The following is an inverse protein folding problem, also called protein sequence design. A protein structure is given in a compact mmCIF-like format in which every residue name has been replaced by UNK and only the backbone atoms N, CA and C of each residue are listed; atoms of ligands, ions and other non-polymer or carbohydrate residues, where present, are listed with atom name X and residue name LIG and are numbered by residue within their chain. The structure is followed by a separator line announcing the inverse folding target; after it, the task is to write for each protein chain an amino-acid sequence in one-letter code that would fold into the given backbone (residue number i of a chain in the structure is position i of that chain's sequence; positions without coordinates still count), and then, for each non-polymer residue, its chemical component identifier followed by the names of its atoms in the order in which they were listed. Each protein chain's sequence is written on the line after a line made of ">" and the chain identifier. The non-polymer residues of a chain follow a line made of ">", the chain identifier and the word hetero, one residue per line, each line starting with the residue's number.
data_IF_037154115302
#
_entry.id   IF_037154115302
#
_cell.length_a   1.000
_cell.length_b   1.000
_cell.length_c   1.000
_cell.angle_alpha   90.00
_cell.angle_beta   90.00
_cell.angle_gamma   90.00
#
_symmetry.space_group_name_H-M   'P 1'
#
loop_
_entity.id
_entity.type
_entity.pdbx_description
1 polymer ?
#
# COMPACT_ATOMS: atom_id res chain seq x y z
N UNK A 1 -3.29 20.04 12.49
CA UNK A 1 -3.53 19.04 11.75
C UNK A 1 -3.58 17.44 12.14
N UNK A 2 -4.50 16.71 13.02
CA UNK A 2 -3.80 15.23 13.58
C UNK A 2 -3.65 14.18 12.23
N UNK A 3 -2.52 14.48 11.91
CA UNK A 3 -2.72 13.36 11.13
C UNK A 3 -3.26 11.90 11.86
N UNK A 4 -4.28 11.14 10.83
CA UNK A 4 -4.84 10.05 11.15
C UNK A 4 -3.46 9.11 11.17
N UNK A 5 -3.58 7.78 12.23
CA UNK A 5 -2.58 7.00 12.13
C UNK A 5 -2.55 6.15 10.68
N UNK A 6 -1.39 5.98 10.60
CA UNK A 6 -1.47 5.49 9.11
C UNK A 6 -1.75 4.69 9.01
N UNK A 7 -1.89 3.45 10.15
CA UNK A 7 -2.51 2.14 10.25
C UNK A 7 -3.62 2.49 9.89
N UNK A 8 -4.67 3.28 10.81
CA UNK A 8 -5.85 3.23 10.65
C UNK A 8 -6.43 3.51 9.21
N UNK A 9 -5.40 4.43 8.49
CA UNK A 9 -5.89 5.10 7.45
C UNK A 9 -5.44 3.97 6.53
N UNK A 10 -4.60 2.95 6.97
CA UNK A 10 -4.46 1.70 5.79
C UNK A 10 -5.38 0.79 6.10
N UNK A 11 -5.75 0.51 7.24
CA UNK A 11 -7.02 -0.54 7.36
C UNK A 11 -8.29 -0.30 6.86
N UNK A 12 -8.58 1.37 6.86
CA UNK A 12 -9.54 2.12 6.57
C UNK A 12 -10.07 1.72 4.68
N UNK A 13 -8.95 2.16 4.34
CA UNK A 13 -8.32 1.80 2.46
C UNK A 13 -9.01 0.29 2.22
N UNK A 14 -8.62 -0.55 3.26
CA UNK A 14 -8.49 -2.07 2.99
C UNK A 14 -10.28 -2.87 3.06
N UNK A 15 -10.87 -1.57 3.87
CA UNK A 15 -12.50 -1.91 3.90
C UNK A 15 -12.95 -1.57 3.18
N UNK A 16 -12.54 -0.28 2.54
CA UNK A 16 -13.20 -0.12 1.35
C UNK A 16 -13.24 -0.80 0.37
N UNK A 17 -12.40 -1.84 0.01
CA UNK A 17 -11.82 -2.29 -1.13
C UNK A 17 -13.05 -2.84 -2.26
N UNK A 18 -13.32 -3.02 -2.87
CA UNK A 18 -14.76 -3.90 -3.81
C UNK A 18 -13.85 -5.28 -3.95
N UNK A 19 -14.76 -6.05 -3.63
CA UNK A 19 -14.43 -7.23 -3.60
C UNK A 19 -15.41 -8.33 -4.90
N UNK A 20 -14.27 -9.10 -5.80
CA UNK A 20 -15.19 -9.58 -7.30
C UNK A 20 -14.68 -11.40 -6.83
N UNK A 21 -15.76 -11.67 -7.60
CA UNK A 21 -15.08 -13.25 -8.16
C UNK A 21 -14.14 -13.18 -9.03
N UNK A 22 -13.39 -14.01 -9.03
CA UNK A 22 -12.40 -14.54 -9.73
C UNK A 22 -12.50 -16.15 -10.11
N UNK A 23 -13.22 -16.61 -10.50
CA UNK A 23 -12.86 -17.68 -10.84
C UNK A 23 -14.25 -18.39 -9.77
N UNK A 24 -13.14 -19.13 -8.46
CA UNK A 24 -14.01 -19.77 -8.04
C UNK A 24 -13.44 -19.22 -6.17
N UNK A 25 -12.37 -18.04 -6.45
CA UNK A 25 -12.68 -17.21 -5.14
C UNK A 25 -13.01 -16.03 -5.22
N UNK A 26 -13.44 -14.93 -3.70
CA UNK A 26 -12.85 -13.78 -3.83
C UNK A 26 -11.85 -13.13 -3.77
N UNK A 27 -11.34 -12.24 -4.83
CA UNK A 27 -10.33 -11.45 -4.60
C UNK A 27 -11.08 -10.01 -4.44
N UNK A 28 -10.15 -9.22 -3.66
CA UNK A 28 -10.04 -7.59 -3.42
C UNK A 28 -9.29 -7.18 -4.61
N UNK A 29 -9.98 -6.11 -4.97
CA UNK A 29 -9.45 -5.25 -5.63
C UNK A 29 -8.72 -3.86 -5.04
N UNK A 30 -7.59 -4.05 -4.37
CA UNK A 30 -6.87 -2.59 -3.92
C UNK A 30 -6.08 -1.90 -4.81
N UNK A 31 -5.88 -0.20 -4.62
CA UNK A 31 -4.95 -0.01 -5.52
C UNK A 31 -3.77 0.11 -5.55
N UNK A 32 -3.37 -0.79 -4.18
CA UNK A 32 -1.81 -0.71 -3.66
C UNK A 32 -1.31 -2.13 -4.43
N UNK A 33 -2.35 -3.04 -4.53
CA UNK A 33 -2.10 -4.14 -5.21
C UNK A 33 -1.84 -4.20 -6.80
N UNK A 34 -3.02 -3.79 -6.94
CA UNK A 34 -3.91 -3.70 -8.19
C UNK A 34 -4.01 -2.46 -9.05
N UNK A 35 -2.89 -1.52 -8.62
CA UNK A 35 -2.92 -0.13 -9.56
C UNK A 35 -4.57 1.06 -9.55
N UNK A 36 -5.63 -0.28 -9.22
CA UNK A 36 -6.91 0.14 -9.49
C UNK A 36 -7.71 -0.53 -8.45
N UNK A 37 -8.53 0.68 -7.84
CA UNK A 37 -9.26 1.75 -7.95
C UNK A 37 -7.91 2.90 -7.84
N UNK A 38 -8.15 4.16 -8.53
CA UNK A 38 -7.19 5.35 -8.40
C UNK A 38 -6.90 5.37 -7.15
N UNK A 39 -5.33 5.12 -6.84
CA UNK A 39 -4.68 5.56 -5.58
C UNK A 39 -4.71 7.29 -4.86
N UNK A 40 -5.38 6.79 -3.97
CA UNK A 40 -4.91 8.25 -2.86
C UNK A 40 -3.83 8.19 -1.97
N UNK A 41 -3.62 9.40 -2.28
CA UNK A 41 -2.41 9.81 -2.05
C UNK A 41 -1.96 9.38 -0.64
N UNK A 42 -3.47 9.72 0.46
CA UNK A 42 -2.71 9.26 1.58
C UNK A 42 -2.50 7.77 2.12
N UNK A 43 -3.32 7.16 1.60
CA UNK A 43 -2.86 5.59 1.78
C UNK A 43 -1.74 5.21 1.20
N UNK A 44 -1.17 5.57 0.32
CA UNK A 44 0.60 5.62 -0.27
C UNK A 44 1.37 5.96 0.78
N UNK A 45 1.07 7.25 1.02
CA UNK A 45 2.02 7.97 2.35
C UNK A 45 1.70 7.18 3.61
N UNK A 46 0.42 6.32 4.21
CA UNK A 46 0.67 5.99 5.31
C UNK A 46 1.02 4.54 5.09
N UNK A 47 1.19 3.95 3.85
CA UNK A 47 2.01 2.68 4.04
C UNK A 47 3.15 2.90 3.45
N UNK A 48 3.71 3.75 3.20
CA UNK A 48 5.19 4.40 2.90
C UNK A 48 5.65 4.33 4.59
N UNK A 49 5.14 5.02 5.37
CA UNK A 49 5.83 5.71 6.70
C UNK A 49 5.76 4.56 7.57
N UNK A 50 4.64 3.30 7.45
CA UNK A 50 4.90 2.16 8.37
C UNK A 50 5.61 1.46 7.95
N UNK A 51 6.23 0.82 6.29
CA UNK A 51 7.40 0.26 5.72
C UNK A 51 8.61 1.36 6.38
N UNK A 52 8.44 2.48 6.16
CA UNK A 52 10.02 2.94 6.89
C UNK A 52 10.28 2.66 9.01
N UNK A 53 8.93 2.73 9.84
CA UNK A 53 9.36 2.42 10.28
C UNK A 53 9.45 1.29 10.73
N UNK A 54 8.92 0.20 10.37
CA UNK A 54 9.41 -1.10 10.36
C UNK A 54 10.43 -1.68 9.79
N UNK A 55 11.50 -0.72 9.36
CA UNK A 55 12.60 -1.41 8.71
C UNK A 55 14.04 -0.67 9.41
N UNK A 56 14.94 -2.04 9.90
CA UNK A 56 15.54 -1.39 10.13
C UNK A 56 17.22 -0.50 8.84
N UNK A 57 16.98 0.51 8.65
CA UNK A 57 17.80 1.45 7.06
C UNK A 57 19.28 1.04 7.72
N UNK A 58 19.60 0.94 8.85
CA UNK A 58 21.30 1.02 8.77
C UNK A 58 21.71 -0.37 8.81
N UNK A 59 21.18 -1.36 8.21
CA UNK A 59 21.31 -2.79 8.25
C UNK A 59 21.23 -2.87 6.45
N UNK A 60 20.67 -2.25 5.73
CA UNK A 60 20.14 -2.17 4.63
C UNK A 60 20.82 -1.83 3.44
N UNK A 61 21.30 -1.93 2.36
CA UNK A 61 22.26 -1.49 1.42
C UNK A 61 21.59 -1.60 -0.05
N UNK A 62 20.46 -2.04 -0.34
CA UNK A 62 19.51 -2.34 -1.35
C UNK A 62 18.49 -2.94 -1.15
N UNK A 63 17.48 -1.81 -2.06
CA UNK A 63 16.08 -1.82 -1.92
C UNK A 63 16.05 -2.70 -3.40
N UNK A 64 15.15 -3.90 -3.47
CA UNK A 64 14.49 -4.60 -4.65
C UNK A 64 12.98 -4.83 -5.05
N UNK A 65 12.59 -4.16 -5.95
CA UNK A 65 11.27 -4.32 -6.29
C UNK A 65 10.99 -4.96 -7.56
N UNK A 66 9.79 -5.56 -8.01
CA UNK A 66 9.30 -6.16 -9.10
C UNK A 66 8.38 -5.19 -9.96
N UNK A 67 8.89 -4.58 -11.10
CA UNK A 67 7.86 -3.83 -11.93
C UNK A 67 7.05 -4.70 -12.20
N UNK A 68 5.19 -3.81 -12.64
CA UNK A 68 5.06 -2.08 -12.27
C UNK A 68 4.74 -2.26 -10.32
N UNK A 69 4.38 -3.25 -9.79
CA UNK A 69 3.50 -3.18 -8.63
C UNK A 69 3.86 -2.59 -7.54
N UNK A 70 5.69 -2.50 -7.44
CA UNK A 70 6.27 -1.49 -6.57
C UNK A 70 6.99 -0.41 -7.06
N UNK A 71 6.87 -0.16 -7.89
CA UNK A 71 7.02 1.38 -8.68
C UNK A 71 6.26 2.40 -8.13
N UNK A 72 4.86 2.11 -7.31
CA UNK A 72 4.03 2.92 -7.04
C UNK A 72 4.74 3.30 -5.79
N UNK A 73 5.24 2.61 -4.56
CA UNK A 73 5.81 2.32 -3.58
C UNK A 73 6.96 3.20 -3.17
N UNK A 74 8.25 3.33 -4.55
CA UNK A 74 9.63 4.08 -4.13
C UNK A 74 9.34 5.43 -4.80
N UNK A 75 8.31 6.23 -5.02
CA UNK A 75 8.50 7.59 -5.64
C UNK A 75 8.72 8.34 -4.30
N UNK A 76 10.10 9.30 -4.58
CA UNK A 76 10.87 9.93 -3.23
C UNK A 76 9.83 11.17 -3.27
#
# INVERSE_FOLDING_TARGET
>A
MSRADPLETLQDSLRGAPIIWKGDYPYFIHPISDGIPRMEAEVLRATRDLIVDMVDWSEIDIVVSVEAMGSHCLQR
#
